data_IF_631019184083
#
_entry.id   IF_631019184083
#
_cell.length_a   1.000
_cell.length_b   1.000
_cell.length_c   1.000
_cell.angle_alpha   90.00
_cell.angle_beta   90.00
_cell.angle_gamma   90.00
#
_symmetry.space_group_name_H-M   'P 1'
#
loop_
_entity.id
_entity.type
_entity.pdbx_description
1 polymer ?
#
# COMPACT_ATOMS: atom_id res chain seq x y z
N UNK A 1 -13.84 -6.26 17.16
CA UNK A 1 -12.67 -5.77 17.86
C UNK A 1 -11.13 -5.50 17.47
N UNK A 2 -10.33 -4.53 17.37
CA UNK A 2 -9.06 -3.97 17.03
C UNK A 2 -8.94 -2.42 16.95
N UNK A 3 -9.83 -1.67 16.65
CA UNK A 3 -9.43 -0.22 15.95
C UNK A 3 -8.81 0.47 17.31
N UNK A 4 -9.49 -0.26 18.75
CA UNK A 4 -8.82 0.56 20.15
C UNK A 4 -6.90 -0.05 20.31
N UNK A 5 -7.32 -1.35 20.15
CA UNK A 5 -5.54 -1.43 20.25
C UNK A 5 -4.76 -1.44 18.92
N UNK A 6 -5.48 -1.11 17.83
CA UNK A 6 -4.26 -0.24 16.49
C UNK A 6 -4.12 1.10 17.06
N UNK A 7 -5.18 1.29 17.39
CA UNK A 7 -4.73 3.42 17.95
C UNK A 7 -3.92 3.38 18.88
N UNK A 8 -3.84 2.29 19.72
CA UNK A 8 -3.01 2.16 21.52
C UNK A 8 -1.43 2.25 20.61
N UNK A 9 -1.50 1.21 20.02
CA UNK A 9 -0.05 0.78 19.48
C UNK A 9 0.67 1.46 19.07
N UNK A 10 -0.20 2.50 18.16
CA UNK A 10 -0.08 3.87 17.23
C UNK A 10 0.69 5.10 17.84
N UNK A 11 -0.31 4.86 19.09
CA UNK A 11 0.05 6.28 19.84
C UNK A 11 1.52 6.15 20.84
N UNK A 12 1.65 4.53 21.23
CA UNK A 12 2.89 4.52 22.00
C UNK A 12 4.00 4.60 21.18
N UNK A 13 4.02 4.31 19.86
CA UNK A 13 5.25 4.76 18.94
C UNK A 13 5.49 5.81 18.69
N UNK A 14 4.49 6.67 18.73
CA UNK A 14 4.35 8.51 18.49
C UNK A 14 5.01 8.89 19.69
N UNK A 15 4.40 8.86 20.93
CA UNK A 15 5.18 9.05 22.76
C UNK A 15 6.65 8.43 21.79
N UNK A 16 6.65 6.90 22.21
CA UNK A 16 7.66 6.77 21.95
C UNK A 16 9.28 7.82 21.31
N UNK A 17 8.76 8.15 20.04
CA UNK A 17 9.60 9.09 18.69
C UNK A 17 9.71 10.50 19.07
N UNK A 18 8.55 10.78 20.01
CA UNK A 18 8.64 12.28 20.42
C UNK A 18 9.46 12.77 21.39
N UNK A 19 9.93 13.97 20.87
CA UNK A 19 10.75 14.63 21.93
C UNK A 19 10.08 15.10 23.36
N UNK A 20 10.18 15.12 24.39
CA UNK A 20 9.02 15.14 25.86
C UNK A 20 8.90 16.74 25.69
N UNK A 21 7.25 16.52 25.35
CA UNK A 21 7.04 18.35 25.68
C UNK A 21 6.93 19.25 24.34
N UNK A 22 7.01 18.43 23.31
CA UNK A 22 6.64 18.84 21.62
C UNK A 22 5.15 18.57 21.55
N UNK A 23 5.09 19.65 20.27
CA UNK A 23 3.57 19.06 19.70
C UNK A 23 4.03 18.14 18.79
N UNK A 24 3.49 17.31 18.46
CA UNK A 24 3.17 16.01 17.38
C UNK A 24 2.40 16.59 16.05
N UNK A 25 2.90 16.88 15.17
CA UNK A 25 2.36 17.13 13.75
C UNK A 25 2.48 16.05 13.10
N UNK A 26 1.56 15.87 11.51
CA UNK A 26 1.36 15.13 10.72
C UNK A 26 2.18 14.77 10.21
N UNK A 27 3.84 15.35 9.60
CA UNK A 27 4.60 15.28 9.53
C UNK A 27 6.13 13.89 10.62
N UNK A 28 5.28 13.76 11.99
CA UNK A 28 5.59 13.20 12.57
C UNK A 28 5.08 11.73 13.37
N UNK A 29 3.84 11.61 12.67
CA UNK A 29 3.33 10.42 12.52
C UNK A 29 3.55 9.33 12.04
N UNK A 30 3.67 7.65 11.98
CA UNK A 30 4.23 6.85 10.98
C UNK A 30 3.77 7.46 9.60
N UNK A 31 4.43 6.59 8.60
CA UNK A 31 3.73 6.58 6.93
C UNK A 31 2.47 5.61 6.96
N UNK A 32 2.03 4.60 8.55
CA UNK A 32 1.14 4.42 8.55
C UNK A 32 0.36 5.20 9.55
N UNK A 33 -0.83 5.71 9.31
CA UNK A 33 -1.50 7.07 9.65
C UNK A 33 -1.55 8.03 9.13
N UNK A 34 -0.41 8.37 8.23
CA UNK A 34 -0.33 9.64 7.60
C UNK A 34 -0.96 9.56 6.02
N UNK A 35 -2.22 8.60 5.59
CA UNK A 35 -3.23 8.79 4.86
C UNK A 35 -3.15 8.31 3.61
N UNK A 36 -2.15 7.50 3.14
CA UNK A 36 -2.29 6.34 1.80
C UNK A 36 -2.27 4.86 2.50
N UNK A 37 -1.38 4.51 2.93
CA UNK A 37 -1.40 2.93 2.94
C UNK A 37 -1.27 2.37 4.20
N UNK A 38 -1.72 2.95 5.44
CA UNK A 38 -1.82 3.00 6.59
C UNK A 38 -2.78 1.42 6.88
N UNK A 39 -3.81 1.06 6.29
CA UNK A 39 -5.00 0.04 6.51
C UNK A 39 -4.44 -0.86 6.07
N UNK A 40 -3.44 -0.97 4.82
CA UNK A 40 -2.95 -1.69 3.75
C UNK A 40 -2.05 -2.61 4.31
N UNK A 41 -1.12 -1.77 5.42
CA UNK A 41 0.02 -2.51 6.01
C UNK A 41 0.31 -3.65 6.65
N UNK A 42 -1.02 -3.86 7.33
CA UNK A 42 -1.11 -5.02 7.85
C UNK A 42 -1.97 -6.37 7.47
N UNK A 43 -1.04 -7.37 7.97
CA UNK A 43 -1.99 -8.44 7.57
C UNK A 43 -3.05 -9.17 8.25
N UNK A 44 -4.24 -9.33 8.38
CA UNK A 44 -5.33 -9.43 8.88
C UNK A 44 -6.14 -10.29 9.72
N UNK A 45 -4.75 -11.19 10.36
CA UNK A 45 -5.00 -12.69 10.34
C UNK A 45 -6.01 -12.95 11.96
N UNK A 46 -6.77 -11.40 11.62
CA UNK A 46 -8.15 -11.80 12.92
C UNK A 46 -9.50 -11.82 11.53
N UNK A 47 -9.17 -12.16 10.52
CA UNK A 47 -10.44 -12.28 9.45
C UNK A 47 -10.24 -14.17 8.85
N UNK A 48 -11.40 -14.53 8.71
CA UNK A 48 -11.26 -15.67 7.87
C UNK A 48 -10.12 -15.90 6.55
N UNK A 49 -9.61 -16.84 6.80
CA UNK A 49 -8.22 -17.60 5.87
C UNK A 49 -8.29 -16.61 4.45
N UNK A 50 -9.46 -16.76 3.92
CA UNK A 50 -9.82 -16.75 2.39
C UNK A 50 -9.66 -14.97 2.54
N UNK A 51 -10.68 -14.05 3.09
CA UNK A 51 -10.30 -13.31 3.15
C UNK A 51 -9.28 -12.30 3.54
N UNK A 52 -8.84 -12.57 4.43
CA UNK A 52 -7.19 -12.38 4.78
C UNK A 52 -6.12 -12.45 3.73
N UNK A 53 -6.44 -13.87 2.70
CA UNK A 53 -5.46 -13.88 2.03
C UNK A 53 -5.79 -13.18 0.40
N UNK A 54 -7.28 -12.93 0.26
CA UNK A 54 -7.43 -12.02 -0.66
C UNK A 54 -6.97 -10.68 -0.45
N UNK A 55 -6.89 -9.91 0.62
CA UNK A 55 -6.02 -8.51 1.09
C UNK A 55 -4.81 -8.91 0.69
N UNK A 56 -4.06 -9.38 1.20
CA UNK A 56 -2.94 -10.01 0.60
C UNK A 56 -2.15 -9.91 -0.53
N UNK A 57 -3.14 -10.51 -1.08
CA UNK A 57 -2.74 -10.88 -2.30
C UNK A 57 -2.89 -9.00 -3.31
N UNK A 58 -4.19 -8.40 -2.98
CA UNK A 58 -4.53 -7.44 -3.48
C UNK A 58 -3.45 -6.66 -3.10
N UNK A 59 -2.95 -5.99 -1.56
CA UNK A 59 -1.81 -5.06 -1.22
C UNK A 59 -0.78 -5.57 -2.54
N UNK A 60 -0.30 -6.72 -2.46
CA UNK A 60 0.95 -7.28 -3.48
C UNK A 60 0.79 -6.66 -4.52
N UNK A 61 -0.23 -7.27 -5.69
CA UNK A 61 -0.85 -6.60 -6.83
C UNK A 61 -0.57 -5.46 -6.89
N UNK A 62 -1.06 -4.29 -5.84
CA UNK A 62 -0.85 -2.83 -5.82
C UNK A 62 0.10 -2.40 -5.82
N UNK A 63 1.26 -3.08 -4.41
CA UNK A 63 2.94 -2.23 -4.52
C UNK A 63 3.59 -3.08 -5.97
N UNK A 64 3.39 -4.12 -6.37
CA UNK A 64 3.92 -4.79 -7.70
C UNK A 64 3.66 -3.70 -8.84
N UNK A 65 2.38 -3.48 -9.16
CA UNK A 65 1.94 -2.66 -10.07
C UNK A 65 2.54 -1.55 -10.14
N UNK A 66 2.41 -0.44 -9.01
CA UNK A 66 3.25 0.22 -8.74
C UNK A 66 4.56 0.85 -9.27
N UNK A 67 5.85 -0.13 -8.86
CA UNK A 67 7.14 -0.28 -8.36
C UNK A 67 7.23 -0.78 -10.20
N UNK A 68 6.43 -1.64 -10.72
CA UNK A 68 6.77 -1.91 -12.07
C UNK A 68 6.07 -1.11 -12.90
N UNK A 69 5.48 -0.18 -12.79
CA UNK A 69 4.95 0.77 -13.99
C UNK A 69 6.01 2.25 -13.46
N UNK A 70 6.44 2.82 -12.39
CA UNK A 70 7.24 3.54 -12.09
C UNK A 70 8.87 3.33 -13.07
N UNK A 71 9.10 2.26 -13.26
CA UNK A 71 10.02 1.71 -13.82
C UNK A 71 10.32 1.41 -14.95
N UNK A 72 9.17 1.80 -15.76
CA UNK A 72 8.61 1.32 -17.25
C UNK A 72 8.27 2.97 -17.32
N UNK A 73 8.17 3.95 -16.90
CA UNK A 73 7.40 5.22 -17.27
C UNK A 73 6.35 5.52 -17.56
N UNK A 74 5.11 4.47 -17.03
CA UNK A 74 3.77 4.00 -17.49
C UNK A 74 3.83 2.90 -18.48
N UNK A 75 4.81 2.56 -19.12
CA UNK A 75 4.64 1.81 -20.31
C UNK A 75 4.63 0.13 -20.06
N UNK A 76 2.91 -0.16 -20.00
CA UNK A 76 2.72 -1.27 -20.11
C UNK A 76 3.06 -2.19 -20.81
N UNK A 77 3.57 -2.28 -22.21
CA UNK A 77 4.32 -3.23 -22.92
C UNK A 77 5.36 -3.46 -23.11
N UNK A 78 6.42 -2.83 -21.88
CA UNK A 78 7.50 -3.06 -21.72
C UNK A 78 7.41 -3.38 -19.90
N UNK A 79 6.68 -3.22 -19.47
CA UNK A 79 6.09 -4.12 -17.50
C UNK A 79 5.65 -5.38 -17.46
N UNK A 80 4.85 -5.43 -18.84
CA UNK A 80 4.02 -6.82 -18.88
C UNK A 80 5.51 -7.68 -19.45
N UNK A 81 6.37 -7.27 -20.28
CA UNK A 81 7.04 -8.00 -20.82
C UNK A 81 8.28 -8.28 -19.23
N UNK A 82 8.20 -7.83 -19.11
CA UNK A 82 9.84 -8.01 -17.43
C UNK A 82 8.63 -8.55 -16.47
N UNK A 83 7.48 -8.23 -16.13
CA UNK A 83 6.43 -9.22 -15.55
C UNK A 83 6.13 -10.96 -15.93
N UNK A 84 7.00 -10.72 -17.35
CA UNK A 84 6.50 -12.27 -18.07
C UNK A 84 4.51 -12.63 -18.03
N UNK A 85 3.91 -11.47 -18.41
CA UNK A 85 2.48 -11.39 -17.84
C UNK A 85 1.82 -10.83 -19.91
N UNK A 86 1.32 -10.88 -19.90
CA UNK A 86 0.59 -10.68 -21.43
C UNK A 86 0.05 -8.81 -20.61
N UNK A 87 0.02 -8.11 -21.94
CA UNK A 87 -0.61 -6.56 -21.87
C UNK A 87 -2.17 -6.78 -20.79
N UNK A 88 -2.95 -7.84 -21.45
CA UNK A 88 -4.09 -8.17 -20.82
C UNK A 88 -4.27 -8.13 -19.45
N UNK A 89 -3.40 -8.98 -18.99
CA UNK A 89 -3.51 -9.62 -17.55
C UNK A 89 -3.33 -7.94 -16.74
N UNK A 90 -1.95 -7.40 -17.15
CA UNK A 90 -1.42 -5.60 -16.54
C UNK A 90 -2.91 -4.94 -17.02
N UNK A 91 -3.23 -5.06 -17.85
CA UNK A 91 -4.75 -3.67 -18.07
C UNK A 91 -5.79 -4.15 -17.16
N UNK A 92 -6.29 -5.52 -17.07
CA UNK A 92 -7.36 -6.05 -15.61
C UNK A 92 -6.53 -5.88 -14.13
N UNK A 93 -5.76 -6.22 -13.83
CA UNK A 93 -5.31 -5.86 -12.98
C UNK A 93 -5.44 -4.07 -12.35
N UNK A 94 -5.03 -2.88 -13.23
CA UNK A 94 -4.87 -1.62 -12.82
C UNK A 94 -6.63 -1.26 -12.68
N UNK A 95 -7.86 -2.00 -13.44
CA UNK A 95 -8.55 -1.81 -13.45
C UNK A 95 -9.61 -1.99 -12.56
N UNK A 96 -8.99 -3.61 -11.94
CA UNK A 96 -9.49 -3.95 -10.51
C UNK A 96 -8.53 -3.16 -9.35
N UNK A 97 -7.64 -2.69 -9.41
CA UNK A 97 -7.05 -1.67 -8.18
C UNK A 97 -7.35 -0.22 -8.35
N UNK A 98 -7.97 0.11 -9.27
CA UNK A 98 -7.90 1.56 -9.68
C UNK A 98 -7.39 2.50 -9.75
N UNK A 99 -5.59 1.71 -10.70
CA UNK A 99 -4.80 2.44 -10.64
C UNK A 99 -4.67 3.01 -12.27
N UNK A 100 -4.11 4.13 -12.62
CA UNK A 100 -3.70 4.22 -13.91
C UNK A 100 -2.20 4.24 -14.24
N UNK A 101 -1.99 3.54 -15.35
CA UNK A 101 -0.17 3.44 -15.71
C UNK A 101 -0.10 4.85 -16.14
N UNK A 102 -0.21 5.70 -16.22
CA UNK A 102 0.08 7.19 -16.12
C UNK A 102 0.65 8.12 -15.67
N UNK A 103 -0.29 8.08 -14.12
CA UNK A 103 0.16 8.47 -12.93
C UNK A 103 1.07 7.97 -12.20
N UNK A 104 1.08 6.64 -12.49
CA UNK A 104 2.45 5.66 -11.89
C UNK A 104 3.52 5.85 -12.63
N UNK A 105 3.92 7.02 -14.14
CA UNK A 105 4.68 6.56 -14.71
C UNK A 105 5.32 8.13 -14.33
N UNK A 106 4.87 8.90 -13.96
CA UNK A 106 5.22 10.43 -14.12
C UNK A 106 6.07 10.42 -12.16
N UNK A 107 6.15 10.02 -11.54
CA UNK A 107 6.68 9.80 -10.15
C UNK A 107 7.78 9.55 -9.71
#
# INVERSE_FOLDING_TARGET
PGNVRELENVMERVVSLATPGAEVDVPDLPPEVRGADAEEATDRTDLPFHEAKGRAVDRFERAYLRDLLARHEGNISAAAREAGMDRKTIHRLLDKHGLDARELGDG
#
